data_IF_454719736525
#
_entry.id   IF_454719736525
#
_cell.length_a   1.000
_cell.length_b   1.000
_cell.length_c   1.000
_cell.angle_alpha   90.00
_cell.angle_beta   90.00
_cell.angle_gamma   90.00
#
_symmetry.space_group_name_H-M   'P 1'
#
loop_
_entity.id
_entity.type
_entity.pdbx_description
1 polymer ?
#
# COMPACT_ATOMS: atom_id res chain seq x y z
N UNK A 1 8.43 -0.67 -10.92
CA UNK A 1 7.88 0.36 -10.77
C UNK A 1 6.98 0.87 -11.42
N UNK A 2 5.79 1.92 -11.01
CA UNK A 2 4.45 2.23 -11.40
C UNK A 2 3.74 1.27 -10.98
N UNK A 3 3.44 0.95 -9.92
CA UNK A 3 2.47 0.16 -9.36
C UNK A 3 1.30 1.46 -8.85
N UNK A 4 0.00 1.02 -9.00
CA UNK A 4 -0.77 1.75 -7.82
C UNK A 4 -0.56 1.47 -6.24
N UNK A 5 -0.52 2.53 -5.55
CA UNK A 5 -0.08 1.96 -3.98
C UNK A 5 -1.70 3.11 -3.48
N UNK A 6 -1.67 2.32 -2.14
CA UNK A 6 -2.07 3.10 -0.93
C UNK A 6 -1.34 3.14 -0.02
N UNK A 7 -1.33 4.08 1.27
CA UNK A 7 -0.99 4.18 2.31
C UNK A 7 -1.60 3.78 3.95
N UNK A 8 -1.55 2.72 4.16
CA UNK A 8 -2.31 2.28 5.67
C UNK A 8 -1.45 3.36 6.97
N UNK A 9 -2.40 4.05 7.43
CA UNK A 9 -2.13 4.18 8.58
C UNK A 9 -2.89 3.86 9.69
N UNK A 10 -2.11 3.81 11.06
CA UNK A 10 -3.02 2.98 12.44
C UNK A 10 -3.48 4.35 13.35
N UNK A 11 -4.32 4.78 13.83
CA UNK A 11 -4.90 5.81 14.69
C UNK A 11 -4.88 4.85 15.95
N UNK A 12 -4.84 5.23 17.09
CA UNK A 12 -5.09 4.66 18.44
C UNK A 12 -6.44 6.16 18.45
N UNK A 13 -7.32 5.56 18.88
CA UNK A 13 -8.43 6.85 19.68
C UNK A 13 -8.69 6.17 20.99
N UNK A 14 -8.27 7.06 22.29
CA UNK A 14 -8.55 6.69 23.89
C UNK A 14 -9.31 7.57 24.60
N UNK A 15 -10.11 8.60 23.72
CA UNK A 15 -10.95 9.15 24.55
C UNK A 15 -11.59 10.11 23.55
N UNK A 16 -12.96 10.37 23.24
CA UNK A 16 -13.84 10.98 22.85
C UNK A 16 -14.13 12.40 23.22
N UNK A 17 -14.40 12.23 24.58
CA UNK A 17 -14.47 14.07 25.19
C UNK A 17 -13.85 13.64 26.42
N UNK A 18 -12.73 14.75 26.20
CA UNK A 18 -12.01 14.96 25.38
C UNK A 18 -11.25 14.25 24.26
N UNK A 19 -11.90 14.96 22.64
CA UNK A 19 -11.48 13.51 22.29
C UNK A 19 -9.61 13.54 22.01
N UNK A 20 -9.73 12.43 22.04
CA UNK A 20 -7.31 11.50 21.75
C UNK A 20 -7.44 10.99 21.09
N UNK A 21 -6.55 11.49 20.54
CA UNK A 21 -6.11 10.13 19.45
C UNK A 21 -4.37 10.40 19.26
N UNK A 22 -4.14 9.82 18.58
CA UNK A 22 -2.84 9.20 18.62
C UNK A 22 -2.27 8.34 17.12
N UNK A 23 -1.24 8.95 16.25
CA UNK A 23 -1.53 8.12 15.20
C UNK A 23 0.30 7.13 15.26
N UNK A 24 0.45 6.41 14.92
CA UNK A 24 1.15 5.34 15.01
C UNK A 24 2.00 5.34 13.85
N UNK A 25 3.66 5.25 14.26
CA UNK A 25 4.36 5.65 13.58
C UNK A 25 5.47 4.82 13.05
N UNK A 26 6.00 3.83 12.10
CA UNK A 26 5.39 4.30 10.99
C UNK A 26 4.44 3.65 10.55
N UNK A 27 4.05 3.94 9.53
CA UNK A 27 2.70 3.33 8.44
C UNK A 27 3.46 2.32 7.69
N UNK A 28 2.65 1.96 6.83
CA UNK A 28 2.85 0.93 5.58
C UNK A 28 2.35 0.96 4.21
N UNK A 29 2.43 1.04 3.32
CA UNK A 29 2.08 1.44 1.94
C UNK A 29 1.85 -0.11 1.63
N UNK A 30 0.96 -0.40 0.66
CA UNK A 30 0.47 -1.65 0.50
C UNK A 30 0.03 -1.31 -1.25
N UNK A 31 0.72 -2.21 -1.75
CA UNK A 31 0.81 -1.71 -3.29
C UNK A 31 -0.07 -3.00 -3.98
N UNK A 32 -0.65 -2.60 -5.56
CA UNK A 32 -1.18 -3.60 -5.97
C UNK A 32 0.06 -4.71 -6.60
N UNK A 33 -0.74 -5.45 -7.04
CA UNK A 33 -0.14 -6.47 -7.66
C UNK A 33 0.98 -6.40 -9.06
N UNK A 34 -0.18 -5.76 -9.83
CA UNK A 34 0.45 -5.49 -11.21
C UNK A 34 1.02 -4.10 -11.32
N UNK A 35 1.65 -3.63 -12.46
CA UNK A 35 1.68 -2.17 -12.94
C UNK A 35 0.32 -1.91 -13.07
N UNK A 36 0.59 -0.46 -13.06
CA UNK A 36 -0.66 0.23 -12.74
C UNK A 36 -0.69 0.19 -15.00
N UNK A 37 -2.57 0.50 -14.90
CA UNK A 37 -2.77 0.41 -16.46
C UNK A 37 -3.85 1.75 -16.57
N UNK A 38 -4.20 2.47 -17.48
CA UNK A 38 -5.29 3.08 -17.23
C UNK A 38 -6.68 2.42 -17.55
N UNK A 39 -7.79 2.77 -16.92
CA UNK A 39 -8.84 1.70 -16.97
C UNK A 39 -9.48 2.10 -18.53
N UNK A 40 -9.67 0.61 -19.19
CA UNK A 40 -10.12 0.33 -20.28
C UNK A 40 -11.22 -0.73 -19.70
N UNK A 41 -12.15 -0.76 -20.86
CA UNK A 41 -13.59 -1.73 -20.48
C UNK A 41 -12.63 -3.21 -20.03
N UNK A 42 -11.57 -3.88 -20.91
CA UNK A 42 -11.13 -5.25 -20.43
C UNK A 42 -10.12 -5.14 -19.20
N UNK A 43 -9.90 -4.04 -18.81
CA UNK A 43 -8.82 -4.36 -18.23
C UNK A 43 -9.37 -3.55 -16.57
N UNK A 44 -10.18 -2.73 -15.95
CA UNK A 44 -11.68 -2.44 -15.48
C UNK A 44 -11.80 -3.79 -14.01
N UNK A 45 -11.92 -4.14 -14.64
CA UNK A 45 -12.15 -5.69 -13.72
C UNK A 45 -10.90 -6.49 -13.38
N UNK A 46 -9.72 -6.27 -13.73
CA UNK A 46 -8.81 -6.87 -13.24
C UNK A 46 -7.86 -6.18 -12.32
N UNK A 47 -8.42 -6.98 -10.70
CA UNK A 47 -7.88 -6.37 -9.23
C UNK A 47 -6.62 -6.40 -9.19
N UNK A 48 -6.05 -7.10 -9.56
CA UNK A 48 -4.62 -6.98 -9.36
C UNK A 48 -3.99 -5.67 -9.91
N UNK A 49 -4.39 -4.51 -10.60
CA UNK A 49 -3.58 -3.48 -11.42
C UNK A 49 -4.55 -2.07 -10.57
N UNK A 50 -5.61 -2.37 -9.97
CA UNK A 50 -6.47 -1.65 -9.22
C UNK A 50 -7.16 -1.28 -8.04
N UNK A 51 -6.68 -2.51 -7.38
CA UNK A 51 -6.83 -2.48 -6.22
C UNK A 51 -5.48 -3.00 -5.41
N UNK A 52 -5.26 -2.54 -4.13
CA UNK A 52 -4.15 -2.38 -3.13
C UNK A 52 -4.61 -3.76 -1.97
N UNK A 53 -5.58 -4.38 -1.96
CA UNK A 53 -6.13 -5.32 -0.47
C UNK A 53 -5.08 -6.37 -0.58
N UNK A 54 -4.79 -6.56 0.77
CA UNK A 54 -3.99 -7.85 0.60
C UNK A 54 -4.16 -9.21 0.23
N UNK A 55 -6.18 -9.23 1.06
CA UNK A 55 -6.28 -10.72 0.63
C UNK A 55 -6.56 -11.20 -1.20
N UNK A 56 -5.89 -9.84 -2.03
CA UNK A 56 -5.62 -10.19 -3.47
C UNK A 56 -4.76 -11.16 -3.18
N UNK A 57 -4.11 -11.70 -2.42
CA UNK A 57 -2.57 -12.21 -2.62
C UNK A 57 -3.25 -14.34 -2.03
N UNK A 58 -4.06 -14.31 -1.75
CA UNK A 58 -4.91 -15.76 -1.44
C UNK A 58 -4.80 -16.03 -0.13
N UNK A 59 -5.21 -17.11 -0.14
CA UNK A 59 -5.52 -17.83 1.29
C UNK A 59 -4.43 -17.48 2.37
N UNK A 60 -2.73 -17.09 2.11
CA UNK A 60 -2.00 -16.89 2.75
C UNK A 60 -2.60 -15.53 3.23
N UNK A 61 -2.49 -14.74 4.16
CA UNK A 61 -2.29 -13.30 4.95
C UNK A 61 -1.05 -12.99 4.87
N UNK A 62 0.23 -13.13 3.79
CA UNK A 62 1.43 -13.09 3.54
C UNK A 62 1.62 -11.73 3.18
N UNK A 63 2.56 -10.90 2.64
CA UNK A 63 3.36 -9.90 1.77
C UNK A 63 3.54 -11.19 0.68
N UNK A 64 2.32 -10.68 -0.74
CA UNK A 64 3.18 -11.26 -1.49
C UNK A 64 3.67 -10.24 -2.17
N UNK A 65 4.65 -10.89 -3.34
CA UNK A 65 5.25 -10.05 -4.33
C UNK A 65 4.42 -9.82 -5.77
N UNK A 66 4.86 -8.61 -6.37
CA UNK A 66 4.20 -7.73 -7.69
C UNK A 66 5.07 -8.69 -8.59
N UNK A 67 4.51 -7.94 -10.02
CA UNK A 67 5.07 -8.93 -10.85
C UNK A 67 6.40 -8.33 -11.03
N UNK A 68 6.79 -7.11 -10.76
CA UNK A 68 8.27 -6.70 -10.74
C UNK A 68 9.11 -7.12 -9.55
N UNK A 69 8.45 -8.24 -8.72
CA UNK A 69 9.15 -8.52 -7.55
C UNK A 69 9.12 -7.46 -6.10
N UNK A 70 8.76 -7.07 -6.24
CA UNK A 70 8.32 -6.14 -5.16
C UNK A 70 8.05 -6.60 -3.71
N UNK A 71 8.17 -6.16 -2.47
CA UNK A 71 6.84 -6.66 -1.66
C UNK A 71 5.59 -5.92 -1.40
N UNK A 72 4.61 -6.41 -1.40
CA UNK A 72 3.32 -5.71 -1.36
C UNK A 72 3.06 -5.28 -0.51
N UNK A 73 3.71 -4.94 0.93
CA UNK A 73 3.58 -4.22 2.01
C UNK A 73 5.10 -3.93 2.14
N UNK A 74 5.21 -2.41 2.16
CA UNK A 74 6.33 -1.59 2.31
C UNK A 74 6.48 -0.83 3.55
N UNK A 75 7.42 -1.18 4.53
CA UNK A 75 7.50 -0.24 5.27
C UNK A 75 7.53 1.62 5.00
N UNK A 76 6.52 2.59 5.14
CA UNK A 76 6.56 3.75 4.99
C UNK A 76 7.78 4.76 4.69
N UNK A 77 8.42 4.59 6.52
CA UNK A 77 9.38 5.72 6.20
C UNK A 77 11.06 4.71 5.73
N UNK A 78 11.49 3.84 5.45
CA UNK A 78 11.60 3.33 4.32
C UNK A 78 11.58 3.65 2.74
N UNK A 79 10.30 3.64 2.75
CA UNK A 79 9.85 4.19 0.69
C UNK A 79 10.43 5.79 1.24
N UNK A 80 9.66 6.58 2.41
CA UNK A 80 9.90 8.07 1.45
C UNK A 80 11.34 8.07 1.84
N UNK A 81 12.63 7.79 2.70
CA UNK A 81 13.89 7.82 2.42
C UNK A 81 14.38 7.30 1.37
N UNK A 82 13.92 6.49 0.20
CA UNK A 82 14.18 5.61 -0.75
C UNK A 82 13.73 6.47 -1.91
N UNK A 83 12.46 7.42 -1.58
CA UNK A 83 12.06 8.29 -2.44
C UNK A 83 13.01 10.01 -2.83
N UNK A 84 13.40 10.30 -1.08
CA UNK A 84 14.09 11.27 -0.96
C UNK A 84 15.66 11.16 -1.79
N UNK A 85 15.92 10.08 -1.31
CA UNK A 85 17.53 9.86 -2.14
C UNK A 85 17.56 10.01 -3.56
N UNK A 86 16.32 9.89 -4.14
CA UNK A 86 16.07 9.45 -5.78
C UNK A 86 16.17 10.97 -6.78
N UNK A 87 15.95 11.86 -5.45
CA UNK A 87 15.70 12.90 -6.19
C UNK A 87 16.88 13.84 -6.28
N UNK A 88 18.50 13.51 -6.28
CA UNK A 88 19.34 13.61 -6.85
C UNK A 88 19.87 13.28 -7.98
#
# INVERSE_FOLDING_TARGET
>A
KNHKFDIRLHVLITSIDPLITYLHYPGYLRMAKSVYQKPTVENSINNHIHLTNLHQGGPANKVYLTDDMYDGVVNLDKFLKDVDSNQE
#
